data_IF_764251803781
#
_entry.id   IF_764251803781
#
_cell.length_a   1.000
_cell.length_b   1.000
_cell.length_c   1.000
_cell.angle_alpha   90.00
_cell.angle_beta   90.00
_cell.angle_gamma   90.00
#
_symmetry.space_group_name_H-M   'P 1'
#
loop_
_entity.id
_entity.type
_entity.pdbx_description
1 polymer ?
#
# COMPACT_ATOMS: atom_id res chain seq x y z
N UNK A 1 56.38 -22.53 -4.68
CA UNK A 1 55.00 -20.99 -5.04
C UNK A 1 54.01 -21.22 -4.34
N UNK A 2 53.35 -20.58 -3.65
CA UNK A 2 51.98 -20.55 -3.00
C UNK A 2 51.24 -19.51 -3.86
N UNK A 3 50.08 -20.38 -4.09
CA UNK A 3 48.99 -19.57 -4.85
C UNK A 3 48.29 -18.23 -4.36
N UNK A 4 48.54 -17.33 -5.22
CA UNK A 4 48.05 -16.08 -4.91
C UNK A 4 46.33 -15.65 -4.04
N UNK A 5 46.20 -15.21 -2.83
CA UNK A 5 45.19 -14.91 -2.59
C UNK A 5 44.01 -14.87 -3.36
N UNK A 6 42.60 -15.59 -3.29
CA UNK A 6 41.43 -14.86 -4.03
C UNK A 6 41.23 -13.39 -3.57
N UNK A 7 41.20 -12.63 -4.59
CA UNK A 7 40.56 -11.55 -4.43
C UNK A 7 39.13 -11.75 -4.24
N UNK A 8 38.40 -11.42 -3.01
CA UNK A 8 37.39 -11.34 -2.80
C UNK A 8 35.79 -11.50 -4.10
N UNK A 9 35.88 -12.44 -4.45
CA UNK A 9 35.12 -12.69 -6.34
C UNK A 9 33.97 -11.60 -5.60
N UNK A 10 33.49 -10.31 -6.54
CA UNK A 10 32.63 -9.77 -6.66
C UNK A 10 31.67 -10.59 -7.72
N UNK A 11 30.76 -10.94 -6.46
CA UNK A 11 29.31 -12.23 -6.69
C UNK A 11 28.62 -11.32 -8.09
N UNK A 12 28.95 -11.00 -9.13
CA UNK A 12 28.35 -10.76 -9.97
C UNK A 12 26.91 -10.89 -9.17
N UNK A 13 25.66 -10.14 -9.30
CA UNK A 13 24.44 -10.24 -9.14
C UNK A 13 23.87 -11.73 -10.60
N UNK A 14 24.07 -12.38 -10.45
CA UNK A 14 23.30 -13.62 -10.83
C UNK A 14 21.86 -13.02 -11.07
N UNK A 15 21.66 -13.05 -12.76
CA UNK A 15 19.92 -12.63 -13.14
C UNK A 15 19.23 -13.62 -12.76
N UNK A 16 19.48 -14.36 -12.47
CA UNK A 16 18.84 -15.46 -11.65
C UNK A 16 19.53 -15.83 -9.91
N UNK A 17 18.44 -14.84 -8.80
CA UNK A 17 18.42 -15.20 -7.58
C UNK A 17 18.70 -16.49 -7.27
N UNK A 18 19.60 -16.71 -6.73
CA UNK A 18 19.40 -18.39 -5.88
C UNK A 18 17.79 -18.55 -5.54
N UNK A 19 17.75 -20.17 -5.54
CA UNK A 19 16.39 -20.61 -5.90
C UNK A 19 15.87 -20.47 -4.23
N UNK A 20 14.44 -19.81 -3.51
CA UNK A 20 14.15 -19.50 -2.22
C UNK A 20 13.42 -20.44 -1.47
N UNK A 21 13.28 -21.15 -0.51
CA UNK A 21 12.08 -21.11 0.34
C UNK A 21 11.48 -20.95 1.30
N UNK A 22 10.14 -21.09 1.35
CA UNK A 22 9.41 -20.24 1.81
C UNK A 22 9.47 -20.71 3.31
N UNK A 23 10.07 -19.82 4.43
CA UNK A 23 10.17 -19.90 6.04
C UNK A 23 8.67 -21.11 6.86
N UNK A 24 8.52 -21.97 6.72
CA UNK A 24 7.31 -22.90 7.22
C UNK A 24 6.74 -21.95 8.30
N UNK A 25 7.78 -21.56 9.29
CA UNK A 25 7.19 -20.56 10.29
C UNK A 25 6.43 -19.24 9.78
N UNK A 26 7.05 -19.16 9.51
CA UNK A 26 6.97 -17.52 9.04
C UNK A 26 6.34 -17.78 7.60
N UNK A 27 4.95 -17.92 7.10
CA UNK A 27 5.11 -18.10 5.48
C UNK A 27 4.42 -16.63 4.88
N UNK A 28 4.02 -15.75 5.80
CA UNK A 28 3.26 -14.64 5.46
C UNK A 28 1.84 -14.58 5.14
N UNK A 29 1.08 -15.71 4.96
CA UNK A 29 -0.14 -15.73 4.53
C UNK A 29 -1.23 -14.67 4.89
N UNK A 30 -1.22 -14.20 6.16
CA UNK A 30 -1.59 -13.10 6.52
C UNK A 30 -2.34 -12.22 6.20
N UNK A 31 -0.73 -11.18 5.36
CA UNK A 31 -0.45 -10.08 4.86
C UNK A 31 -0.78 -10.07 3.24
N UNK A 32 -0.37 -11.86 3.15
CA UNK A 32 -0.81 -11.81 1.59
C UNK A 32 -2.18 -12.22 0.92
N UNK A 33 -2.66 -12.40 1.82
CA UNK A 33 -4.68 -12.48 1.76
C UNK A 33 -5.08 -10.92 2.15
N UNK A 34 -4.32 -10.35 3.31
CA UNK A 34 -4.64 -8.95 3.61
C UNK A 34 -4.71 -8.09 2.41
N UNK A 35 -3.34 -7.72 1.75
CA UNK A 35 -2.95 -7.37 0.66
C UNK A 35 -3.50 -7.33 -0.62
N UNK A 36 -4.16 -9.23 -0.77
CA UNK A 36 -4.85 -9.34 -2.06
C UNK A 36 -6.44 -9.15 -1.86
N UNK A 37 -7.00 -9.03 -0.62
CA UNK A 37 -8.26 -8.43 -0.32
C UNK A 37 -8.50 -7.11 -0.60
N UNK A 38 -7.52 -6.34 -0.24
CA UNK A 38 -7.37 -5.14 -0.28
C UNK A 38 -7.01 -4.57 -1.76
N UNK A 39 -5.94 -5.02 -2.41
CA UNK A 39 -6.30 -4.57 -3.87
C UNK A 39 -7.28 -4.98 -4.95
N UNK A 40 -8.05 -6.00 -4.46
CA UNK A 40 -9.47 -6.03 -5.14
C UNK A 40 -10.35 -5.29 -4.79
N UNK A 41 -10.45 -4.42 -3.44
CA UNK A 41 -11.29 -3.51 -3.12
C UNK A 41 -10.71 -1.97 -3.64
N UNK A 42 -9.40 -2.27 -3.66
CA UNK A 42 -8.99 -0.84 -4.15
C UNK A 42 -9.46 -0.49 -5.79
N UNK A 43 -9.27 -1.61 -6.76
CA UNK A 43 -9.34 -1.26 -8.10
C UNK A 43 -11.06 -0.83 -8.25
N UNK A 44 -11.85 -1.58 -7.89
CA UNK A 44 -13.41 -0.29 -7.96
C UNK A 44 -13.18 0.98 -7.66
N UNK A 45 -12.63 1.08 -6.30
CA UNK A 45 -12.85 2.26 -5.90
C UNK A 45 -11.91 3.46 -6.87
N UNK A 46 -10.85 3.10 -6.72
CA UNK A 46 -9.74 3.84 -8.02
C UNK A 46 -10.17 4.04 -9.07
N UNK A 47 -10.71 2.91 -10.22
CA UNK A 47 -11.56 2.97 -11.27
C UNK A 47 -12.57 4.33 -11.13
N UNK A 48 -13.38 4.02 -10.13
CA UNK A 48 -14.46 5.02 -9.93
C UNK A 48 -13.88 6.17 -9.85
N UNK A 49 -12.98 7.06 -9.17
CA UNK A 49 -12.13 8.29 -8.83
C UNK A 49 -11.61 8.45 -10.36
N UNK A 50 -10.90 7.45 -11.28
CA UNK A 50 -10.61 7.55 -12.34
C UNK A 50 -11.17 7.86 -13.72
N UNK A 51 -12.09 7.29 -13.53
CA UNK A 51 -12.97 7.28 -14.98
C UNK A 51 -14.40 8.06 -14.76
N UNK A 52 -14.62 8.25 -13.34
CA UNK A 52 -15.84 8.93 -13.41
C UNK A 52 -15.70 9.85 -12.26
N UNK A 53 -14.92 11.09 -12.17
CA UNK A 53 -14.25 11.90 -11.16
C UNK A 53 -15.77 12.81 -10.19
N UNK A 54 -16.37 13.14 -11.20
CA UNK A 54 -17.39 13.92 -10.94
C UNK A 54 -18.15 13.25 -10.05
N UNK A 55 -18.86 11.86 -10.28
CA UNK A 55 -19.78 10.73 -9.45
C UNK A 55 -18.86 10.53 -8.32
N UNK A 56 -17.70 10.36 -8.43
CA UNK A 56 -16.98 10.08 -7.11
C UNK A 56 -16.90 11.20 -6.06
N UNK A 57 -16.63 12.61 -6.71
CA UNK A 57 -16.64 13.36 -6.01
C UNK A 57 -17.57 14.10 -5.27
N UNK A 58 -19.17 13.62 -5.74
CA UNK A 58 -20.49 13.99 -5.80
C UNK A 58 -20.42 13.00 -3.96
N UNK A 59 -19.97 11.95 -3.88
CA UNK A 59 -20.17 11.69 -2.74
C UNK A 59 -19.17 11.85 -1.53
N UNK A 60 -18.33 12.94 -2.11
CA UNK A 60 -17.59 13.85 -0.86
C UNK A 60 -17.65 14.78 -0.72
N UNK A 61 -18.62 16.47 -1.78
CA UNK A 61 -18.77 17.05 -1.32
C UNK A 61 -20.35 17.69 -0.92
N UNK A 62 -19.74 18.70 -0.38
CA UNK A 62 -20.97 19.30 0.45
C UNK A 62 -22.06 19.68 -0.54
N UNK A 63 -22.01 20.50 -1.79
CA UNK A 63 -23.07 20.33 -2.91
C UNK A 63 -21.83 20.14 -4.31
N UNK A 64 -22.70 19.65 -5.05
CA UNK A 64 -22.04 19.37 -6.59
C UNK A 64 -21.69 20.41 -7.47
N UNK A 65 -22.34 21.27 -7.11
CA UNK A 65 -22.20 22.84 -7.70
C UNK A 65 -20.79 23.32 -7.44
N UNK A 66 -20.33 22.74 -6.73
CA UNK A 66 -18.74 22.88 -6.47
C UNK A 66 -17.49 21.72 -6.81
N UNK A 67 -18.01 20.98 -7.68
CA UNK A 67 -16.99 20.21 -8.39
C UNK A 67 -16.70 20.64 -10.15
N UNK A 68 -15.35 21.49 -9.59
CA UNK A 68 -14.94 22.15 -10.69
C UNK A 68 -14.20 20.90 -11.31
N UNK A 69 -13.84 21.59 -13.06
CA UNK A 69 -12.62 20.88 -13.89
C UNK A 69 -11.63 20.89 -13.12
N UNK A 70 -10.95 21.73 -12.09
CA UNK A 70 -9.67 20.86 -11.43
C UNK A 70 -9.75 20.17 -10.81
N UNK A 71 -10.87 20.00 -10.00
CA UNK A 71 -11.48 19.14 -8.43
C UNK A 71 -11.30 17.38 -9.48
N UNK A 72 -11.98 17.59 -10.57
CA UNK A 72 -12.25 16.29 -11.19
C UNK A 72 -10.70 15.79 -11.74
N UNK A 73 -10.19 16.49 -12.27
CA UNK A 73 -8.46 16.40 -12.64
C UNK A 73 -7.87 15.65 -11.34
N UNK A 74 -7.81 17.04 -10.54
CA UNK A 74 -6.75 16.41 -9.29
C UNK A 74 -7.98 14.70 -8.87
N UNK A 75 -8.94 14.26 -9.01
CA UNK A 75 -9.55 13.55 -8.68
C UNK A 75 -9.23 12.23 -9.22
N UNK A 76 -8.89 12.47 -10.67
CA UNK A 76 -8.23 11.57 -11.74
C UNK A 76 -6.84 11.04 -11.22
N UNK A 77 -6.01 12.62 -10.64
CA UNK A 77 -4.98 11.90 -10.53
C UNK A 77 -4.73 10.88 -9.32
N UNK A 78 -5.83 11.46 -8.26
CA UNK A 78 -5.58 10.43 -6.87
C UNK A 78 -5.96 8.89 -7.33
N UNK A 79 -7.05 8.92 -8.82
CA UNK A 79 -7.35 7.52 -8.63
C UNK A 79 -5.92 6.91 -9.88
N UNK A 80 -5.49 7.39 -10.27
CA UNK A 80 -4.19 7.04 -10.64
C UNK A 80 -3.25 6.71 -9.69
N UNK A 81 -2.71 7.40 -8.91
CA UNK A 81 -2.01 7.32 -7.73
C UNK A 81 -2.38 5.79 -6.95
N UNK A 82 -3.79 5.60 -6.75
CA UNK A 82 -4.13 4.21 -6.21
C UNK A 82 -4.37 3.27 -6.88
N UNK A 83 -4.25 3.56 -8.30
CA UNK A 83 -4.03 2.40 -9.24
C UNK A 83 -2.55 2.21 -9.19
N UNK A 84 -1.57 2.76 -8.75
CA UNK A 84 -0.07 2.94 -9.02
C UNK A 84 -0.02 2.26 -7.99
N UNK A 85 -0.09 1.89 -6.66
CA UNK A 85 -0.25 2.11 -4.98
C UNK A 85 -0.96 0.48 -4.97
N UNK A 86 -1.38 0.23 -5.68
CA UNK A 86 -2.45 -1.00 -5.75
C UNK A 86 -1.49 -2.11 -6.38
N UNK A 87 -0.59 -1.56 -7.60
CA UNK A 87 -0.08 -2.54 -7.88
C UNK A 87 1.04 -3.51 -7.38
N UNK A 88 1.96 -2.82 -6.51
CA UNK A 88 2.94 -3.37 -5.05
C UNK A 88 2.11 -4.17 -4.34
N UNK A 89 0.39 -3.92 -3.42
CA UNK A 89 -0.27 -4.95 -3.06
C UNK A 89 -0.43 -6.02 -3.74
N UNK A 90 -0.94 -6.28 -5.33
CA UNK A 90 -1.21 -7.35 -5.92
C UNK A 90 0.18 -7.98 -5.97
N UNK A 91 1.29 -7.24 -6.20
CA UNK A 91 2.59 -7.98 -6.63
C UNK A 91 3.38 -8.84 -4.78
N UNK A 92 2.88 -8.53 -4.09
CA UNK A 92 2.89 -8.86 -2.22
C UNK A 92 2.07 -10.03 -2.35
N UNK A 93 1.54 -10.20 -3.08
CA UNK A 93 0.69 -11.76 -3.08
C UNK A 93 1.63 -13.06 -3.45
N UNK A 94 2.31 -12.31 -4.39
CA UNK A 94 2.95 -13.78 -4.51
C UNK A 94 4.26 -13.98 -3.69
N UNK A 95 4.58 -15.84 -3.71
CA UNK A 95 6.09 -15.87 -2.59
C UNK A 95 7.54 -15.94 -3.22
N UNK A 96 7.51 -15.41 -4.11
CA UNK A 96 8.78 -15.21 -5.20
C UNK A 96 9.66 -13.71 -3.91
N UNK A 97 10.74 -13.72 -4.05
CA UNK A 97 12.09 -13.38 -3.47
C UNK A 97 11.70 -11.69 -2.79
N UNK A 98 11.30 -10.92 -3.89
CA UNK A 98 10.79 -9.72 -4.40
C UNK A 98 9.88 -9.49 -3.87
N UNK A 99 8.91 -10.48 -3.55
CA UNK A 99 6.97 -10.07 -3.45
C UNK A 99 7.51 -10.04 -1.59
N UNK A 100 8.22 -11.07 -0.81
CA UNK A 100 8.39 -10.99 0.47
C UNK A 100 8.92 -9.64 1.00
N UNK A 101 9.76 -9.39 0.15
CA UNK A 101 10.32 -8.33 0.85
C UNK A 101 9.96 -6.73 0.18
N UNK A 102 8.90 -7.18 -0.63
CA UNK A 102 8.19 -5.63 -0.73
C UNK A 102 7.14 -5.63 -0.04
N UNK A 103 6.40 -6.15 0.91
CA UNK A 103 5.39 -6.23 1.77
C UNK A 103 5.52 -5.12 2.61
N UNK A 104 6.89 -5.30 3.80
CA UNK A 104 6.93 -3.88 4.20
C UNK A 104 7.07 -2.81 3.75
N UNK A 105 6.82 -2.84 2.64
CA UNK A 105 7.30 -1.44 2.03
C UNK A 105 5.89 -0.69 1.61
N UNK A 106 4.99 -1.93 0.70
CA UNK A 106 3.43 -1.21 0.37
C UNK A 106 2.93 -1.16 1.62
N UNK A 107 2.80 -1.50 2.82
CA UNK A 107 2.43 -1.58 4.24
C UNK A 107 2.87 -0.21 4.36
N UNK A 108 3.74 0.37 4.54
CA UNK A 108 4.63 1.97 4.86
C UNK A 108 4.13 2.73 3.91
N UNK A 109 3.84 2.64 2.91
CA UNK A 109 3.37 3.14 2.26
C UNK A 109 1.56 3.71 2.24
N UNK A 110 0.98 2.57 2.68
CA UNK A 110 -0.29 2.51 2.38
C UNK A 110 -0.28 3.25 4.03
N UNK A 111 0.41 2.57 4.69
CA UNK A 111 0.03 3.36 6.49
C UNK A 111 0.54 5.17 6.41
N UNK A 112 1.19 5.70 5.21
CA UNK A 112 1.69 7.21 5.20
C UNK A 112 0.26 7.78 4.47
N UNK A 113 -0.09 6.63 3.38
CA UNK A 113 -1.14 7.27 2.82
C UNK A 113 -2.57 7.92 3.56
N UNK A 114 -2.74 6.51 4.39
CA UNK A 114 -4.20 6.83 5.64
C UNK A 114 -3.52 7.88 6.83
N UNK A 115 -2.65 7.90 6.97
CA UNK A 115 -1.94 9.01 7.79
C UNK A 115 -2.67 10.54 7.44
N UNK A 116 -2.34 10.61 5.69
CA UNK A 116 -2.28 11.78 5.35
C UNK A 116 -3.87 12.00 5.17
N UNK A 117 -4.46 10.98 4.97
CA UNK A 117 -6.47 10.86 4.75
C UNK A 117 -6.51 10.98 6.20
N UNK A 118 -6.34 11.26 7.04
CA UNK A 118 -6.47 10.53 8.38
C UNK A 118 -6.56 11.81 9.10
N UNK A 119 -5.59 12.93 8.56
CA UNK A 119 -5.26 14.20 8.94
C UNK A 119 -6.25 15.12 8.22
N UNK A 120 -6.60 14.46 6.86
CA UNK A 120 -6.87 15.69 6.02
C UNK A 120 -8.10 15.61 6.96
N UNK A 121 -9.06 14.29 7.18
CA UNK A 121 -10.63 14.03 7.26
C UNK A 121 -10.25 14.61 9.38
N UNK A 122 -9.64 14.79 9.89
CA UNK A 122 -9.49 15.59 11.42
C UNK A 122 -9.74 17.01 11.21
N UNK A 123 -8.82 17.57 9.87
CA UNK A 123 -8.89 18.67 9.29
C UNK A 123 -10.14 19.51 9.55
N UNK A 124 -10.81 18.41 8.58
CA UNK A 124 -12.32 19.06 8.04
C UNK A 124 -12.93 18.82 9.10
N UNK A 125 -13.15 18.06 10.10
CA UNK A 125 -13.52 18.14 11.33
C UNK A 125 -13.56 18.97 12.38
N UNK A 126 -12.39 19.71 12.74
CA UNK A 126 -11.54 20.44 13.80
C UNK A 126 -10.86 21.50 12.97
N UNK A 127 -11.04 21.57 12.10
CA UNK A 127 -10.29 22.74 11.35
C UNK A 127 -10.79 23.95 11.29
N UNK A 128 -10.10 25.26 11.73
CA UNK A 128 -10.35 26.45 11.41
C UNK A 128 -11.76 26.87 10.10
N UNK A 129 -13.23 26.78 10.43
CA UNK A 129 -13.91 26.22 9.31
C UNK A 129 -14.52 26.88 7.96
N UNK A 130 -13.37 27.58 7.42
CA UNK A 130 -13.59 28.20 6.06
C UNK A 130 -13.48 26.82 5.50
N UNK A 131 -14.99 26.77 4.55
CA UNK A 131 -14.90 26.08 3.01
C UNK A 131 -14.45 25.19 2.95
N UNK A 132 -13.77 23.96 3.22
CA UNK A 132 -13.10 22.65 2.66
C UNK A 132 -14.18 22.44 1.27
N UNK A 133 -15.00 22.51 1.12
CA UNK A 133 -15.80 21.48 0.05
C UNK A 133 -16.08 20.94 0.35
N UNK A 134 -15.44 19.83 1.51
CA UNK A 134 -15.81 18.15 1.82
C UNK A 134 -16.90 18.11 2.77
N UNK A 135 -17.75 17.45 2.68
CA UNK A 135 -18.66 17.11 3.70
C UNK A 135 -18.27 16.76 5.09
N UNK A 136 -18.93 16.81 6.02
CA UNK A 136 -18.50 16.47 7.63
C UNK A 136 -19.15 15.31 7.50
N UNK A 137 -19.84 14.44 6.98
CA UNK A 137 -20.60 13.29 7.31
C UNK A 137 -19.47 12.03 6.63
N UNK A 138 -18.59 12.88 5.42
CA UNK A 138 -18.12 12.18 4.65
C UNK A 138 -16.57 12.02 5.30
N UNK A 139 -16.14 13.08 6.22
CA UNK A 139 -14.84 12.76 6.68
C UNK A 139 -15.51 11.87 8.00
N UNK A 140 -16.01 11.37 8.48
CA UNK A 140 -16.38 11.05 9.63
C UNK A 140 -16.59 9.13 9.24
N UNK A 141 -17.23 9.39 7.66
CA UNK A 141 -17.23 8.04 7.14
C UNK A 141 -15.64 7.89 6.79
N UNK A 142 -14.98 8.46 6.12
CA UNK A 142 -13.87 7.69 6.13
C UNK A 142 -13.18 7.47 7.31
N UNK A 143 -12.99 8.45 8.52
CA UNK A 143 -12.34 7.89 10.05
C UNK A 143 -12.43 6.84 10.11
N UNK A 144 -14.03 6.15 10.25
CA UNK A 144 -14.76 5.32 10.38
C UNK A 144 -13.90 3.99 9.69
N UNK A 145 -13.61 4.05 8.16
CA UNK A 145 -13.53 3.22 6.93
C UNK A 145 -11.86 3.21 7.63
N UNK A 146 -11.05 4.17 7.45
CA UNK A 146 -9.58 4.23 7.20
C UNK A 146 -8.75 4.02 8.36
N UNK A 147 -9.35 4.21 9.83
CA UNK A 147 -9.02 4.52 10.52
C UNK A 147 -8.58 3.40 11.35
N UNK A 148 -9.40 2.07 11.25
CA UNK A 148 -9.40 0.55 11.44
C UNK A 148 -7.53 0.16 11.15
N UNK A 149 -8.15 0.14 9.62
CA UNK A 149 -6.85 0.20 8.61
C UNK A 149 -5.67 0.24 8.74
N UNK A 150 -5.58 1.91 9.20
CA UNK A 150 -4.39 2.20 9.49
C UNK A 150 -4.27 1.95 11.01
N UNK A 151 -4.77 1.36 12.01
CA UNK A 151 -4.67 0.94 13.38
C UNK A 151 -4.13 -0.72 13.14
N UNK A 152 -4.54 -1.60 12.53
CA UNK A 152 -4.06 -2.96 11.78
C UNK A 152 -2.63 -2.42 11.36
N UNK A 153 -2.14 -1.51 10.36
CA UNK A 153 -1.33 -1.69 10.22
C UNK A 153 -0.01 -1.50 11.54
N UNK A 154 -0.20 -0.50 11.92
CA UNK A 154 0.27 0.04 12.96
C UNK A 154 1.00 -1.26 13.81
N UNK A 155 -0.15 -1.85 14.36
CA UNK A 155 -0.15 -3.18 14.74
C UNK A 155 0.79 -4.60 14.40
N UNK A 156 0.41 -4.24 12.61
CA UNK A 156 1.81 -5.27 12.05
C UNK A 156 3.04 -5.08 12.10
N UNK A 157 3.23 -3.77 11.90
CA UNK A 157 4.59 -3.15 11.72
C UNK A 157 5.23 -2.84 13.65
N UNK A 158 4.59 -3.07 14.68
CA UNK A 158 4.98 -2.68 15.99
C UNK A 158 4.86 -3.96 16.82
N UNK A 159 3.59 -4.92 16.53
CA UNK A 159 3.58 -6.07 17.15
C UNK A 159 3.95 -7.65 16.68
N UNK A 160 3.85 -7.36 15.17
CA UNK A 160 3.53 -9.09 14.21
C UNK A 160 4.87 -8.72 12.85
N UNK A 161 5.57 -8.10 13.00
CA UNK A 161 6.19 -8.36 11.77
C UNK A 161 7.05 -9.46 11.04
N UNK A 162 6.47 -10.71 11.69
CA UNK A 162 6.97 -11.90 11.72
C UNK A 162 5.69 -12.46 10.38
N UNK A 163 4.37 -11.24 10.61
CA UNK A 163 3.40 -11.67 9.78
C UNK A 163 3.57 -11.41 7.72
N UNK A 164 5.07 -10.29 7.72
CA UNK A 164 5.33 -10.16 6.27
C UNK A 164 5.95 -11.39 5.82
N UNK A 165 6.55 -12.11 6.26
CA UNK A 165 6.53 -13.52 5.75
C UNK A 165 7.85 -13.72 5.37
N UNK A 166 9.07 -14.46 5.46
CA UNK A 166 10.10 -14.75 5.38
C UNK A 166 11.04 -16.29 4.73
N UNK A 167 11.97 -15.84 3.91
CA UNK A 167 12.43 -17.41 3.26
C UNK A 167 14.26 -17.31 3.87
N UNK A 168 14.48 -18.98 3.20
CA UNK A 168 15.65 -19.40 3.41
C UNK A 168 15.93 -19.36 1.95
N UNK A 169 17.37 -18.94 1.57
CA UNK A 169 18.55 -19.05 0.47
C UNK A 169 18.30 -20.83 0.43
N UNK A 170 18.14 -21.09 -0.49
CA UNK A 170 18.24 -23.24 -0.85
C UNK A 170 19.33 -23.35 -0.68
N UNK A 171 20.36 -24.39 -0.12
CA UNK A 171 21.25 -24.54 -0.53
C UNK A 171 21.52 -25.25 -1.94
N UNK A 172 22.72 -24.16 -2.54
CA UNK A 172 22.87 -24.56 -3.81
C UNK A 172 24.14 -26.15 -2.99
N UNK A 173 23.56 -27.33 -3.48
CA UNK A 173 24.81 -28.76 -3.23
C UNK A 173 25.24 -28.50 -4.91
N UNK A 174 26.39 -27.80 -4.04
CA UNK A 174 27.98 -27.47 -5.37
C UNK A 174 28.75 -29.24 -5.11
#
# INVERSE_FOLDING_TARGET
>A
MAPPPSLGLYRQPSLTSDPIEVDPANPGNIIRYALGIESLLNVPFAGLALFYPAKFLALLATDSSQITPLAQIACTFYGTSMVGMTLPMAYGVFNNRGAIESRPYSYLMLAGAEAGILTTALWVLYGPGAATGFAPDAAWSMIKQIGPAFLWRLFVFFRKPQWFGRYKEAKRSL
#
